data_IF_824321834041
#
_entry.id   IF_824321834041
#
_cell.length_a   1.000
_cell.length_b   1.000
_cell.length_c   1.000
_cell.angle_alpha   90.00
_cell.angle_beta   90.00
_cell.angle_gamma   90.00
#
_symmetry.space_group_name_H-M   'P 1'
#
loop_
_entity.id
_entity.type
_entity.pdbx_description
1 polymer ?
#
# COMPACT_ATOMS: atom_id res chain seq x y z
N UNK A 1 -16.39 -15.01 -31.31
CA UNK A 1 -14.96 -15.46 -30.83
C UNK A 1 -13.82 -14.13 -30.85
N UNK A 2 -14.40 -13.16 -30.82
CA UNK A 2 -13.64 -11.73 -30.44
C UNK A 2 -13.15 -11.59 -29.44
N UNK A 3 -12.81 -12.14 -28.14
CA UNK A 3 -12.56 -11.93 -26.59
C UNK A 3 -11.74 -12.67 -26.67
N UNK A 4 -10.78 -13.37 -27.34
CA UNK A 4 -9.93 -14.85 -27.29
C UNK A 4 -8.65 -13.89 -27.09
N UNK A 5 -8.21 -12.53 -28.20
CA UNK A 5 -7.25 -11.81 -28.22
C UNK A 5 -6.47 -11.12 -27.06
N UNK A 6 -7.97 -10.20 -26.36
CA UNK A 6 -7.75 -9.59 -25.50
C UNK A 6 -7.43 -10.26 -23.85
N UNK A 7 -8.03 -11.52 -23.61
CA UNK A 7 -8.04 -12.41 -22.40
C UNK A 7 -6.65 -12.81 -23.05
N UNK A 8 -5.90 -13.29 -23.98
CA UNK A 8 -4.94 -13.80 -23.93
C UNK A 8 -3.69 -12.78 -23.89
N UNK A 9 -3.68 -11.42 -24.12
CA UNK A 9 -3.10 -10.37 -23.84
C UNK A 9 -2.91 -10.09 -22.46
N UNK A 10 -4.12 -9.93 -21.77
CA UNK A 10 -4.27 -9.37 -20.12
C UNK A 10 -3.51 -10.54 -19.91
N UNK A 11 -4.05 -11.99 -20.04
CA UNK A 11 -3.19 -13.42 -19.41
C UNK A 11 -2.24 -13.41 -19.26
N UNK A 12 -1.43 -12.83 -20.55
CA UNK A 12 0.01 -13.05 -20.51
C UNK A 12 0.80 -11.38 -19.74
N UNK A 13 0.13 -10.66 -19.75
CA UNK A 13 0.88 -8.91 -18.99
C UNK A 13 0.96 -9.52 -17.88
N UNK A 14 -0.53 -10.36 -17.00
CA UNK A 14 -0.62 -10.65 -15.89
C UNK A 14 0.38 -11.65 -15.73
N UNK A 15 0.75 -12.73 -16.39
CA UNK A 15 1.49 -13.45 -15.93
C UNK A 15 3.29 -12.95 -15.82
N UNK A 16 3.55 -12.37 -16.72
CA UNK A 16 4.68 -11.43 -16.65
C UNK A 16 4.91 -10.21 -15.66
N UNK A 17 4.33 -9.92 -15.10
CA UNK A 17 4.02 -8.76 -13.83
C UNK A 17 4.54 -10.11 -12.54
N UNK A 18 3.63 -11.13 -13.00
CA UNK A 18 3.69 -12.27 -11.64
C UNK A 18 5.15 -12.38 -11.62
N UNK A 19 5.43 -12.90 -13.19
CA UNK A 19 6.87 -13.95 -12.90
C UNK A 19 8.10 -12.86 -12.46
N UNK A 20 7.76 -11.28 -13.16
CA UNK A 20 9.05 -10.88 -12.39
C UNK A 20 9.03 -10.17 -11.46
N UNK A 21 7.62 -10.21 -10.47
CA UNK A 21 7.74 -9.26 -9.62
C UNK A 21 8.45 -11.17 -8.08
N UNK A 22 7.89 -11.94 -8.91
CA UNK A 22 8.14 -12.93 -7.67
C UNK A 22 10.19 -13.80 -8.18
N UNK A 23 10.63 -12.65 -9.22
CA UNK A 23 11.94 -13.24 -9.18
C UNK A 23 12.52 -11.83 -8.62
N UNK A 24 12.32 -10.89 -7.51
CA UNK A 24 12.49 -9.60 -7.27
C UNK A 24 12.53 -10.38 -5.80
N UNK A 25 13.82 -10.97 -5.05
CA UNK A 25 14.11 -10.96 -4.19
C UNK A 25 14.45 -9.61 -3.12
N UNK A 26 14.37 -9.84 -1.94
CA UNK A 26 14.44 -8.83 -1.20
C UNK A 26 15.80 -8.23 -1.11
N UNK A 27 16.35 -7.18 -1.81
CA UNK A 27 17.94 -6.73 -1.66
C UNK A 27 18.37 -6.72 -0.42
N UNK A 28 19.68 -6.54 -0.15
CA UNK A 28 20.34 -6.20 1.22
C UNK A 28 20.36 -4.46 1.21
N UNK A 29 20.13 -3.92 -0.26
CA UNK A 29 19.89 -2.56 0.04
C UNK A 29 18.68 -1.78 0.30
N UNK A 30 17.45 -2.75 0.28
CA UNK A 30 15.97 -2.73 0.96
C UNK A 30 15.99 -2.94 2.47
N UNK A 31 17.32 -3.23 3.08
CA UNK A 31 16.92 -3.85 4.46
C UNK A 31 17.59 -2.83 5.09
N UNK A 32 18.74 -2.41 4.62
CA UNK A 32 19.73 -0.84 5.12
C UNK A 32 18.43 0.42 4.40
N UNK A 33 17.83 0.21 4.02
CA UNK A 33 17.09 1.02 3.57
C UNK A 33 16.15 1.80 4.90
N UNK A 34 15.58 0.45 5.26
CA UNK A 34 14.23 0.22 6.41
C UNK A 34 15.26 0.40 7.56
N UNK A 35 16.24 -0.10 8.07
CA UNK A 35 17.23 -0.16 9.14
C UNK A 35 17.55 1.49 9.19
N UNK A 36 17.48 2.19 8.40
CA UNK A 36 18.35 3.83 8.06
C UNK A 36 19.76 3.43 8.71
N UNK A 37 19.93 2.31 8.25
CA UNK A 37 21.51 2.29 8.74
C UNK A 37 22.03 1.47 7.80
N UNK A 38 23.25 1.22 7.42
CA UNK A 38 24.64 1.05 6.56
C UNK A 38 24.79 -0.57 7.05
N UNK A 39 24.99 -0.80 8.30
CA UNK A 39 25.46 -2.14 8.92
C UNK A 39 24.32 -2.35 9.46
N UNK A 40 23.83 -3.54 9.59
CA UNK A 40 22.18 -4.00 10.05
C UNK A 40 22.73 -5.53 10.41
N UNK A 41 22.92 -6.13 11.77
CA UNK A 41 23.11 -7.42 12.14
C UNK A 41 22.05 -8.47 11.49
N UNK A 42 22.67 -9.77 11.17
CA UNK A 42 22.31 -10.53 10.19
C UNK A 42 20.97 -10.99 10.55
N UNK A 43 20.77 -10.99 12.65
CA UNK A 43 19.06 -11.36 12.92
C UNK A 43 18.50 -10.37 12.68
N UNK A 44 18.75 -8.95 12.59
CA UNK A 44 17.76 -7.76 12.56
C UNK A 44 17.43 -8.28 11.08
N UNK A 45 18.31 -7.93 9.77
CA UNK A 45 18.28 -7.90 8.36
C UNK A 45 17.25 -9.45 8.28
N UNK A 46 16.96 -10.39 9.04
CA UNK A 46 16.45 -11.46 8.58
C UNK A 46 14.82 -11.04 8.76
N UNK A 47 15.17 -10.65 9.89
CA UNK A 47 13.14 -9.78 10.15
C UNK A 47 12.57 -8.73 9.32
N UNK A 48 13.93 -8.14 8.80
CA UNK A 48 13.03 -6.51 7.89
C UNK A 48 12.95 -8.00 6.29
N UNK A 49 13.94 -8.52 5.97
CA UNK A 49 13.43 -9.33 4.91
C UNK A 49 12.17 -10.27 4.58
N UNK A 50 11.73 -11.13 5.99
CA UNK A 50 10.75 -11.81 5.84
C UNK A 50 9.61 -10.88 5.94
N UNK A 51 9.67 -9.53 6.78
CA UNK A 51 8.79 -8.91 6.73
C UNK A 51 8.61 -7.92 5.01
N UNK A 52 9.37 -7.13 4.67
CA UNK A 52 9.24 -7.00 2.96
C UNK A 52 8.75 -8.05 1.86
N UNK A 53 8.79 -9.11 2.25
CA UNK A 53 8.98 -10.30 1.30
C UNK A 53 7.64 -10.39 1.14
N UNK A 54 7.24 -10.58 2.80
CA UNK A 54 5.21 -11.23 2.87
C UNK A 54 4.77 -9.60 2.39
N UNK A 55 5.51 -8.51 2.71
CA UNK A 55 4.40 -7.55 1.78
C UNK A 55 4.38 -6.89 0.46
N UNK A 56 5.54 -7.75 -0.10
CA UNK A 56 5.80 -7.39 -1.59
C UNK A 56 4.82 -8.57 -1.98
N UNK A 57 4.55 -9.89 -1.62
CA UNK A 57 3.73 -11.06 -1.77
C UNK A 57 2.46 -10.53 -1.64
N UNK A 58 1.93 -10.31 -0.47
CA UNK A 58 0.45 -9.92 -0.76
C UNK A 58 0.06 -9.14 -1.45
N UNK A 59 0.78 -7.71 -1.46
CA UNK A 59 0.36 -7.01 -2.55
C UNK A 59 0.14 -7.09 -4.07
N UNK A 60 1.04 -8.23 -4.21
CA UNK A 60 0.86 -8.57 -5.55
C UNK A 60 -0.09 -9.40 -5.61
N UNK A 61 -0.27 -10.60 -4.56
CA UNK A 61 -1.42 -11.84 -5.13
C UNK A 61 -2.70 -10.70 -4.82
N UNK A 62 -2.78 -9.83 -4.07
CA UNK A 62 -4.21 -9.15 -3.71
C UNK A 62 -4.84 -7.58 -5.53
N UNK A 63 -3.68 -7.57 -5.67
CA UNK A 63 -3.20 -6.75 -7.26
C UNK A 63 -4.03 -7.70 -8.10
N UNK A 64 -3.36 -8.96 -8.12
CA UNK A 64 -3.95 -9.98 -9.40
C UNK A 64 -5.40 -10.27 -8.91
N UNK A 65 -5.46 -10.73 -7.91
CA UNK A 65 -7.22 -10.96 -7.22
C UNK A 65 -7.87 -9.89 -7.66
N UNK A 66 -7.83 -8.57 -7.77
CA UNK A 66 -8.47 -7.63 -7.95
C UNK A 66 -8.25 -7.37 -9.71
N UNK A 67 -7.35 -7.15 -10.29
CA UNK A 67 -7.40 -7.20 -11.55
C UNK A 67 -8.31 -8.28 -12.25
N UNK A 68 -8.08 -9.05 -11.86
CA UNK A 68 -8.74 -10.17 -12.41
C UNK A 68 -10.34 -10.17 -11.85
N UNK A 69 -10.91 -10.14 -10.90
CA UNK A 69 -11.96 -9.67 -10.68
C UNK A 69 -12.74 -8.67 -11.53
N UNK A 70 -11.77 -7.24 -11.71
CA UNK A 70 -12.28 -6.18 -12.66
C UNK A 70 -12.14 -6.45 -13.91
N UNK A 71 -11.52 -7.26 -14.53
CA UNK A 71 -11.74 -8.32 -15.70
C UNK A 71 -12.99 -9.41 -15.70
N UNK A 72 -13.02 -9.84 -14.63
CA UNK A 72 -14.13 -10.94 -14.65
C UNK A 72 -16.10 -9.98 -14.75
N UNK A 73 -15.78 -9.20 -14.34
CA UNK A 73 -16.82 -8.01 -13.81
C UNK A 73 -17.18 -7.09 -15.15
N UNK A 74 -16.02 -6.85 -15.62
CA UNK A 74 -15.99 -5.89 -17.33
C UNK A 74 -17.18 -6.93 -17.91
N UNK A 75 -16.29 -8.26 -18.18
CA UNK A 75 -17.07 -9.36 -19.19
C UNK A 75 -18.38 -9.51 -18.90
N UNK A 76 -18.17 -9.97 -17.64
CA UNK A 76 -19.75 -10.03 -17.19
C UNK A 76 -20.75 -9.31 -17.38
N UNK A 77 -20.73 -7.79 -17.23
CA UNK A 77 -21.87 -6.44 -17.34
C UNK A 77 -21.96 -5.71 -18.57
N UNK A 78 -20.32 -5.82 -18.92
CA UNK A 78 -20.32 -4.59 -20.15
C UNK A 78 -19.53 -5.13 -21.65
N UNK A 79 -19.26 -6.95 -21.14
CA UNK A 79 -19.45 -7.62 -22.61
C UNK A 79 -17.82 -7.22 -22.81
N UNK A 80 -16.92 -6.36 -23.00
CA UNK A 80 -16.09 -5.75 -22.96
C UNK A 80 -14.44 -5.40 -21.42
N UNK A 81 -13.44 -4.92 -21.73
CA UNK A 81 -12.74 -5.03 -20.56
C UNK A 81 -12.66 -3.38 -20.49
N UNK A 82 -13.42 -3.26 -18.92
CA UNK A 82 -13.17 -1.61 -19.03
C UNK A 82 -11.74 -1.76 -18.25
N UNK A 83 -11.36 -1.29 -19.00
CA UNK A 83 -9.67 -0.57 -18.47
C UNK A 83 -9.30 -0.18 -16.92
N UNK A 84 -10.30 1.03 -16.89
CA UNK A 84 -10.51 1.88 -15.66
C UNK A 84 -11.19 0.69 -14.78
N UNK A 85 -12.18 0.18 -14.65
CA UNK A 85 -12.63 -0.85 -13.42
C UNK A 85 -11.27 -1.87 -13.64
N UNK A 86 -10.85 -2.08 -14.52
CA UNK A 86 -9.41 -3.12 -14.14
C UNK A 86 -8.41 -2.58 -13.68
N UNK A 87 -8.04 -1.50 -13.97
CA UNK A 87 -7.29 -0.56 -13.08
C UNK A 87 -7.92 -0.30 -11.19
N UNK A 88 -9.20 -0.13 -11.31
CA UNK A 88 -9.77 0.05 -10.21
C UNK A 88 -9.78 -1.31 -9.31
N UNK A 89 -10.20 -2.38 -9.88
CA UNK A 89 -10.60 -3.36 -8.69
C UNK A 89 -8.79 -3.91 -8.63
N UNK A 90 -7.74 -4.04 -9.38
CA UNK A 90 -6.29 -4.06 -9.42
C UNK A 90 -5.66 -3.13 -8.13
N UNK A 91 -5.61 -1.76 -8.43
CA UNK A 91 -5.38 -1.08 -7.05
C UNK A 91 -5.97 -1.05 -5.72
N UNK A 92 -6.95 -1.60 -6.37
CA UNK A 92 -8.05 -1.91 -4.33
C UNK A 92 -7.49 -3.44 -4.04
N UNK A 93 -7.16 -4.06 -4.77
CA UNK A 93 -6.34 -5.64 -4.81
C UNK A 93 -5.30 -5.03 -4.07
N UNK A 94 -4.68 -4.38 -4.61
CA UNK A 94 -3.15 -4.35 -4.05
C UNK A 94 -3.49 -3.33 -2.57
N UNK A 95 -4.26 -2.41 -2.34
CA UNK A 95 -4.61 -2.05 -1.16
C UNK A 95 -5.02 -3.03 -0.16
N UNK A 96 -6.00 -4.07 -0.35
CA UNK A 96 -6.17 -5.37 0.19
C UNK A 96 -5.31 -5.83 0.56
N UNK A 97 -4.27 -6.27 -0.30
CA UNK A 97 -3.34 -7.07 0.08
C UNK A 97 -2.07 -6.90 1.24
N UNK A 98 -1.83 -5.37 0.54
CA UNK A 98 -0.95 -4.42 1.90
C UNK A 98 -1.30 -4.94 3.07
N UNK A 99 -3.20 -4.68 3.02
CA UNK A 99 -3.96 -4.40 4.64
C UNK A 99 -3.67 -5.81 5.07
N UNK A 100 -4.02 -6.84 4.42
CA UNK A 100 -3.61 -8.27 4.64
C UNK A 100 -2.25 -8.68 5.21
N UNK A 101 -1.32 -8.26 4.73
CA UNK A 101 -0.05 -8.14 5.33
C UNK A 101 0.49 -7.79 6.88
N UNK A 102 0.06 -7.17 6.90
CA UNK A 102 -0.44 -5.71 8.28
C UNK A 102 -0.95 -7.26 9.15
N UNK A 103 -2.13 -7.16 8.53
CA UNK A 103 -3.15 -8.13 9.70
C UNK A 103 -2.29 -9.46 10.01
N UNK A 104 -1.52 -10.02 8.68
CA UNK A 104 -0.95 -11.52 9.14
C UNK A 104 0.54 -11.09 10.40
N UNK A 105 0.83 -9.91 10.63
CA UNK A 105 1.50 -9.77 11.74
C UNK A 105 0.74 -9.96 13.32
N UNK A 106 -0.68 -10.29 13.15
CA UNK A 106 -1.31 -9.86 14.32
C UNK A 106 -1.83 -11.56 14.81
N UNK A 107 -0.95 -12.42 14.31
CA UNK A 107 -0.87 -13.86 14.71
C UNK A 107 -0.41 -13.58 15.95
N UNK A 108 -1.06 -14.11 17.18
CA UNK A 108 -0.92 -13.94 18.46
C UNK A 108 0.19 -15.39 18.32
N UNK A 109 1.31 -15.28 18.54
CA UNK A 109 2.00 -16.88 19.28
C UNK A 109 1.04 -17.13 20.21
N UNK A 110 0.18 -18.30 19.52
CA UNK A 110 -0.56 -19.42 20.82
C UNK A 110 0.40 -19.45 21.69
N UNK A 111 0.02 -19.53 22.97
CA UNK A 111 1.01 -19.94 24.03
C UNK A 111 1.27 -21.54 23.77
N UNK A 112 2.52 -21.77 23.55
CA UNK A 112 2.94 -23.06 23.04
C UNK A 112 2.75 -23.90 24.58
N UNK A 113 2.06 -25.00 25.06
CA UNK A 113 1.80 -25.51 25.89
C UNK A 113 2.84 -25.84 26.90
N UNK A 114 2.92 -25.13 28.09
CA UNK A 114 3.90 -25.28 28.73
C UNK A 114 5.48 -24.14 29.17
N UNK A 115 5.03 -23.36 28.11
CA UNK A 115 5.73 -22.05 28.70
C UNK A 115 5.01 -20.92 29.19
N UNK A 116 5.23 -21.12 30.47
CA UNK A 116 4.90 -19.83 30.74
C UNK A 116 4.67 -18.38 30.56
N UNK A 117 3.19 -17.70 30.28
CA UNK A 117 3.04 -16.31 29.60
C UNK A 117 4.50 -15.24 30.09
N UNK A 118 5.52 -15.33 29.42
CA UNK A 118 6.53 -13.92 29.63
C UNK A 118 5.85 -13.11 29.85
N UNK A 119 6.11 -12.02 31.07
CA UNK A 119 5.61 -11.01 31.49
C UNK A 119 5.30 -9.95 30.42
N UNK A 120 4.16 -9.99 29.73
CA UNK A 120 4.19 -8.83 29.32
C UNK A 120 4.06 -7.44 29.68
N UNK A 121 4.96 -7.01 30.27
CA UNK A 121 5.29 -5.58 30.32
C UNK A 121 4.58 -5.03 29.21
N UNK A 122 3.79 -3.84 29.97
CA UNK A 122 3.36 -2.71 28.89
C UNK A 122 4.43 -1.61 28.90
N UNK A 123 4.81 -1.12 28.11
CA UNK A 123 5.64 0.10 28.10
C UNK A 123 4.77 1.16 28.43
N UNK A 124 4.83 1.85 29.03
CA UNK A 124 4.32 3.67 29.55
C UNK A 124 5.34 4.36 28.36
N UNK A 125 6.29 3.82 27.99
CA UNK A 125 6.61 5.41 26.81
C UNK A 125 5.78 5.81 25.76
N UNK A 126 5.65 7.46 25.90
CA UNK A 126 4.35 7.97 25.08
C UNK A 126 5.38 7.75 23.59
N UNK A 127 3.63 7.58 22.90
CA UNK A 127 3.49 7.03 21.09
C UNK A 127 4.00 8.14 20.80
N UNK A 128 4.82 8.18 19.49
CA UNK A 128 5.29 9.17 18.75
C UNK A 128 4.30 9.70 17.47
N UNK A 129 4.23 10.96 17.83
CA UNK A 129 2.78 11.56 16.77
C UNK A 129 3.26 11.09 15.39
N UNK A 130 2.17 11.09 14.57
CA UNK A 130 2.00 10.49 13.47
C UNK A 130 2.69 11.36 12.11
N UNK A 131 4.02 10.74 11.78
CA UNK A 131 4.70 11.53 10.47
C UNK A 131 3.78 12.09 8.89
N UNK A 132 2.98 11.45 9.05
CA UNK A 132 1.83 11.54 7.83
C UNK A 132 0.62 11.96 8.08
N UNK A 133 0.12 13.11 9.57
CA UNK A 133 -1.09 13.47 9.65
C UNK A 133 -1.82 14.48 8.92
N UNK A 134 -1.14 14.91 7.75
CA UNK A 134 -1.59 15.64 6.94
C UNK A 134 -2.26 14.95 5.50
N UNK A 135 -1.21 13.91 5.17
CA UNK A 135 -1.90 13.04 4.00
C UNK A 135 -2.99 12.46 4.61
N UNK A 136 -3.43 11.98 5.51
CA UNK A 136 -4.61 11.54 6.31
C UNK A 136 -6.03 12.00 6.13
N UNK A 137 -5.69 13.79 6.61
CA UNK A 137 -6.53 14.68 6.35
C UNK A 137 -6.95 15.08 4.89
N UNK A 138 -5.70 15.18 4.10
CA UNK A 138 -5.92 15.40 2.78
C UNK A 138 -6.97 13.75 2.08
N UNK A 139 -6.77 12.55 2.46
CA UNK A 139 -7.63 11.44 2.25
C UNK A 139 -8.67 11.45 2.52
N UNK A 140 -9.40 12.13 4.28
CA UNK A 140 -10.98 12.42 4.44
C UNK A 140 -11.25 13.29 3.40
N UNK A 141 -10.37 14.11 3.56
CA UNK A 141 -11.13 15.69 2.58
C UNK A 141 -11.74 15.04 1.18
N UNK A 142 -11.36 14.16 0.69
CA UNK A 142 -10.91 13.98 -0.73
C UNK A 142 -12.44 12.68 -0.57
N UNK A 143 -12.54 11.61 0.54
CA UNK A 143 -13.43 11.13 0.61
C UNK A 143 -14.87 11.66 0.82
N UNK A 144 -14.76 13.09 1.85
CA UNK A 144 -15.59 13.74 2.14
C UNK A 144 -16.14 14.19 0.60
N UNK A 145 -15.51 14.91 0.17
CA UNK A 145 -16.15 15.41 -1.72
C UNK A 145 -16.53 14.50 -2.51
N UNK A 146 -15.82 13.18 -2.54
CA UNK A 146 -16.88 11.92 -3.13
C UNK A 146 -18.18 11.31 -2.44
N UNK A 147 -18.13 11.47 -1.39
CA UNK A 147 -19.36 11.55 -1.02
C UNK A 147 -20.65 12.52 -1.06
N UNK A 148 -20.62 13.43 -1.06
CA UNK A 148 -20.94 14.36 -1.03
C UNK A 148 -21.63 14.96 -2.30
N UNK A 149 -20.43 14.92 -3.49
CA UNK A 149 -20.97 14.35 -4.94
C UNK A 149 -21.55 13.61 -5.39
N UNK A 150 -21.64 11.96 -4.68
CA UNK A 150 -22.57 10.67 -4.51
C UNK A 150 -23.66 11.06 -4.19
N UNK A 151 -23.89 12.00 -3.06
CA UNK A 151 -25.35 12.59 -2.16
C UNK A 151 -25.94 13.01 -3.11
N UNK A 152 -25.48 13.88 -4.28
CA UNK A 152 -25.66 15.13 -5.08
C UNK A 152 -26.47 13.89 -6.29
N UNK A 153 -25.33 13.43 -6.49
CA UNK A 153 -25.78 12.15 -7.81
C UNK A 153 -27.10 11.67 -7.69
N UNK A 154 -27.40 11.35 -6.28
CA UNK A 154 -28.56 10.65 -5.88
C UNK A 154 -30.16 11.74 -5.72
N UNK A 155 -29.82 12.93 -5.50
CA UNK A 155 -31.05 13.51 -5.52
C UNK A 155 -30.94 14.40 -6.90
N UNK A 156 -30.20 14.10 -7.91
CA UNK A 156 -30.75 14.07 -9.43
C UNK A 156 -30.57 12.72 -10.06
N UNK A 157 -31.46 11.23 -9.33
CA UNK A 157 -31.84 10.28 -10.25
C UNK A 157 -30.67 9.61 -10.38
N UNK A 158 -29.26 9.67 -9.77
CA UNK A 158 -28.49 9.01 -9.80
C UNK A 158 -27.35 8.30 -8.68
N UNK A 159 -27.54 6.90 -8.42
CA UNK A 159 -27.12 6.00 -7.55
C UNK A 159 -25.83 5.62 -7.50
N UNK A 160 -25.21 5.53 -9.08
CA UNK A 160 -23.72 4.56 -8.85
C UNK A 160 -22.80 5.60 -8.38
N UNK A 161 -22.59 6.95 -8.60
CA UNK A 161 -21.71 7.57 -7.88
C UNK A 161 -21.80 7.41 -6.08
N UNK A 162 -23.05 7.53 -5.87
CA UNK A 162 -22.51 7.02 -4.36
C UNK A 162 -21.97 5.93 -3.85
N UNK A 163 -22.78 4.59 -4.92
CA UNK A 163 -22.25 3.35 -3.97
C UNK A 163 -20.51 3.21 -4.28
N UNK A 164 -20.20 4.06 -5.27
CA UNK A 164 -18.40 4.17 -5.57
C UNK A 164 -18.07 4.63 -4.37
N UNK A 165 -18.79 5.95 -3.97
CA UNK A 165 -18.06 6.23 -3.04
C UNK A 165 -18.21 5.49 -1.46
N UNK A 166 -19.30 5.22 -1.51
CA UNK A 166 -19.55 4.08 0.01
C UNK A 166 -18.69 2.73 -0.29
N UNK A 167 -18.07 2.61 -1.47
CA UNK A 167 -16.88 1.80 -1.43
C UNK A 167 -15.56 2.13 -1.24
N UNK A 168 -15.16 3.15 -1.77
CA UNK A 168 -14.27 4.06 -0.73
C UNK A 168 -14.03 4.37 0.09
N UNK A 169 -15.21 4.87 1.13
CA UNK A 169 -15.03 5.23 2.54
C UNK A 169 -15.05 3.19 2.64
N UNK A 170 -15.49 2.30 2.74
CA UNK A 170 -15.41 0.80 3.55
C UNK A 170 -13.83 1.27 3.44
N UNK A 171 -13.15 1.15 2.26
CA UNK A 171 -11.63 0.54 1.85
C UNK A 171 -10.55 1.66 2.61
N UNK A 172 -11.08 3.04 3.09
CA UNK A 172 -10.74 3.57 3.95
C UNK A 172 -10.54 3.44 5.43
N UNK A 173 -12.16 3.08 5.26
CA UNK A 173 -12.05 3.04 6.85
C UNK A 173 -11.42 1.43 7.32
N UNK A 174 -11.26 0.45 6.42
CA UNK A 174 -10.28 -0.86 6.80
C UNK A 174 -8.59 -0.42 6.87
N UNK A 175 -8.67 0.52 6.10
CA UNK A 175 -7.21 0.95 6.35
C UNK A 175 -6.94 1.76 7.99
N UNK A 176 -8.09 2.55 7.90
CA UNK A 176 -7.77 3.23 9.39
C UNK A 176 -7.86 2.58 10.60
N UNK A 177 -9.01 1.12 10.49
CA UNK A 177 -8.76 0.52 11.61
C UNK A 177 -7.57 -0.30 11.66
N UNK A 178 -7.16 -0.68 10.41
CA UNK A 178 -5.53 -1.14 10.39
C UNK A 178 -4.43 -0.02 11.36
N UNK A 179 -4.16 1.05 10.43
CA UNK A 179 -3.63 1.97 11.42
C UNK A 179 -3.93 2.16 12.57
N UNK A 180 -4.99 1.73 13.25
CA UNK A 180 -5.69 2.09 14.96
C UNK A 180 -4.80 0.74 15.35
N UNK A 181 -5.09 -0.56 14.65
CA UNK A 181 -4.60 -1.72 15.38
C UNK A 181 -2.98 -1.59 15.64
N UNK A 182 -2.45 -1.34 14.74
CA UNK A 182 -0.78 -0.93 14.70
C UNK A 182 -0.66 -0.22 15.87
N UNK A 183 -1.26 0.93 16.22
CA UNK A 183 -1.09 1.66 16.73
C UNK A 183 -1.11 1.28 18.49
N UNK A 184 -2.16 0.80 18.47
CA UNK A 184 -2.66 0.45 19.80
C UNK A 184 -2.13 -0.74 20.49
N UNK A 185 -1.27 -1.48 19.46
CA UNK A 185 -0.56 -2.93 19.92
C UNK A 185 0.37 -2.67 20.86
N UNK A 186 0.06 -3.39 22.04
CA UNK A 186 1.28 -3.37 23.39
C UNK A 186 2.70 -3.93 22.22
N UNK A 187 4.01 -3.10 23.09
CA UNK A 187 5.37 -3.25 22.26
C UNK A 187 6.01 -4.49 23.44
N UNK A 188 6.44 -5.59 22.85
CA UNK A 188 7.00 -6.52 23.06
C UNK A 188 8.48 -6.17 24.25
N UNK A 189 8.71 -5.99 25.25
CA UNK A 189 9.83 -5.40 25.75
C UNK A 189 10.58 -6.52 25.76
N UNK A 190 11.60 -6.73 25.36
CA UNK A 190 12.42 -8.04 25.03
C UNK A 190 14.04 -7.66 24.86
N UNK A 191 14.25 -6.11 24.08
CA UNK A 191 15.75 -5.69 24.06
C UNK A 191 15.61 -4.50 22.79
N UNK A 192 16.77 -3.39 23.51
CA UNK A 192 16.65 -2.15 22.70
C UNK A 192 16.99 -2.32 21.26
N UNK A 193 17.32 -3.34 21.11
CA UNK A 193 17.70 -3.77 19.63
C UNK A 193 16.15 -3.61 18.49
N UNK A 194 15.65 -4.85 19.46
CA UNK A 194 13.94 -5.49 19.37
C UNK A 194 13.53 -4.23 18.95
N UNK A 195 13.61 -3.02 19.87
CA UNK A 195 12.08 -1.70 20.09
C UNK A 195 12.64 -1.24 18.57
N UNK A 196 13.77 -1.22 18.45
CA UNK A 196 14.33 -0.45 16.99
C UNK A 196 13.89 -0.95 15.92
N UNK A 197 14.23 -2.35 15.65
CA UNK A 197 13.58 -2.57 14.70
C UNK A 197 11.98 -2.79 14.42
N UNK A 198 11.13 -2.70 15.78
CA UNK A 198 9.82 -2.52 15.71
C UNK A 198 9.43 -1.01 15.00
N UNK A 199 10.13 -0.42 15.91
CA UNK A 199 9.88 1.11 15.87
C UNK A 199 10.20 0.92 13.77
N UNK A 200 11.17 0.82 13.51
CA UNK A 200 11.16 1.11 12.05
C UNK A 200 10.41 0.44 11.12
N UNK A 201 9.90 -1.03 11.61
CA UNK A 201 8.57 -1.45 10.63
C UNK A 201 7.65 -0.52 10.96
N UNK A 202 6.83 -0.32 12.29
CA UNK A 202 5.81 0.37 12.21
C UNK A 202 5.79 1.74 11.89
N UNK A 203 6.98 2.68 11.77
CA UNK A 203 7.13 4.04 11.22
C UNK A 203 6.93 3.50 9.63
N UNK A 204 7.53 2.59 9.22
CA UNK A 204 7.91 1.85 7.34
C UNK A 204 5.69 1.81 7.19
N UNK A 205 5.08 1.30 7.71
CA UNK A 205 3.81 0.45 7.97
C UNK A 205 2.97 1.78 8.12
N UNK A 206 3.20 2.84 8.88
CA UNK A 206 2.03 3.83 9.34
C UNK A 206 2.27 4.95 7.50
N UNK A 207 3.47 5.24 7.30
CA UNK A 207 3.41 6.04 5.98
C UNK A 207 3.21 4.90 4.81
N UNK A 208 3.24 3.90 4.61
CA UNK A 208 2.98 2.98 3.71
C UNK A 208 1.09 2.72 3.78
N UNK A 209 0.90 2.55 4.48
CA UNK A 209 -0.84 2.86 4.89
C UNK A 209 -1.22 4.44 4.53
N UNK A 210 -0.59 5.23 4.97
CA UNK A 210 -0.99 6.43 5.08
C UNK A 210 -1.27 7.00 3.49
N UNK A 211 -0.18 6.46 2.42
CA UNK A 211 -0.22 6.84 1.11
C UNK A 211 -1.20 5.70 0.56
N UNK A 212 -1.58 4.35 0.58
CA UNK A 212 -2.40 3.44 0.61
C UNK A 212 -3.78 4.59 0.90
N UNK A 213 -4.39 4.59 1.94
CA UNK A 213 -5.49 5.54 2.05
C UNK A 213 -5.65 6.69 1.77
N UNK A 214 -4.42 7.61 0.76
CA UNK A 214 -4.71 8.49 0.16
C UNK A 214 -4.89 8.13 -1.24
N UNK A 215 -4.18 7.38 -1.85
CA UNK A 215 -4.94 5.82 -3.20
C UNK A 215 -6.03 6.14 -3.24
N UNK A 216 -6.08 5.18 -2.45
CA UNK A 216 -7.92 5.11 -2.53
C UNK A 216 -8.92 6.36 -2.06
N UNK A 217 -8.46 6.87 -1.85
CA UNK A 217 -9.36 8.22 -1.50
C UNK A 217 -9.63 8.87 -3.42
N UNK A 218 -8.63 9.28 -3.22
CA UNK A 218 -8.23 9.70 -4.76
C UNK A 218 -8.78 8.94 -5.89
N UNK A 219 -8.28 7.60 -5.92
CA UNK A 219 -9.34 6.49 -6.56
C UNK A 219 -10.61 6.67 -6.92
N UNK A 220 -11.09 6.55 -5.82
CA UNK A 220 -12.51 7.27 -5.58
C UNK A 220 -13.37 8.06 -6.01
N UNK A 221 -12.52 9.24 -6.41
CA UNK A 221 -13.06 10.84 -6.33
C UNK A 221 -12.85 10.20 -7.71
N UNK A 222 -11.81 9.93 -8.35
CA UNK A 222 -11.48 9.97 -9.75
C UNK A 222 -12.75 9.00 -10.66
N UNK A 223 -12.96 8.29 -9.86
CA UNK A 223 -14.22 7.29 -10.29
C UNK A 223 -15.79 7.49 -10.19
N UNK A 224 -16.04 8.29 -9.12
CA UNK A 224 -16.91 9.27 -8.45
C UNK A 224 -17.31 10.23 -9.67
N UNK A 225 -15.99 11.22 -10.13
CA UNK A 225 -16.12 11.83 -10.90
C UNK A 225 -16.55 11.25 -12.29
N UNK A 226 -15.64 10.35 -13.16
CA UNK A 226 -15.90 8.86 -13.87
C UNK A 226 -17.79 9.10 -14.04
N UNK A 227 -18.43 8.71 -13.05
CA UNK A 227 -19.49 7.93 -12.95
C UNK A 227 -20.73 9.22 -13.12
N UNK A 228 -20.35 10.68 -13.12
CA UNK A 228 -20.79 11.81 -13.35
C UNK A 228 -21.45 12.03 -14.25
N UNK A 229 -22.35 11.78 -15.15
CA UNK A 229 -22.99 12.51 -16.66
C UNK A 229 -22.56 13.41 -16.85
N UNK A 230 -21.96 13.75 -18.23
CA UNK A 230 -21.88 15.22 -18.45
C UNK A 230 -22.47 15.19 -20.04
N UNK A 231 -23.17 16.33 -20.49
CA UNK A 231 -23.95 16.31 -21.92
C UNK A 231 -22.91 16.93 -22.16
N UNK A 232 -22.42 18.38 -21.65
CA UNK A 232 -21.40 19.66 -22.83
C UNK A 232 -20.05 18.95 -22.93
N UNK A 233 -20.22 19.00 -24.38
CA UNK A 233 -18.35 18.54 -24.67
C UNK A 233 -17.29 18.85 -23.79
N UNK A 234 -16.79 20.24 -23.81
CA UNK A 234 -15.96 20.99 -22.97
C UNK A 234 -15.97 20.24 -21.82
N UNK A 235 -16.63 20.03 -20.99
CA UNK A 235 -16.82 19.61 -19.46
C UNK A 235 -16.54 18.16 -19.66
N UNK A 236 -17.11 17.37 -20.54
CA UNK A 236 -16.80 15.95 -20.68
C UNK A 236 -15.26 15.85 -20.83
N UNK A 237 -14.60 16.29 -21.64
CA UNK A 237 -13.02 17.00 -22.08
C UNK A 237 -12.72 17.17 -20.43
N UNK A 238 -12.85 17.86 -19.56
CA UNK A 238 -12.33 18.33 -18.72
C UNK A 238 -12.27 17.01 -17.46
N UNK A 239 -13.61 16.30 -17.79
CA UNK A 239 -13.98 15.46 -17.08
C UNK A 239 -13.44 14.39 -16.73
N UNK A 240 -12.78 13.56 -18.39
CA UNK A 240 -12.25 12.28 -18.64
C UNK A 240 -10.12 13.24 -18.28
N UNK A 241 -9.85 14.52 -18.73
CA UNK A 241 -8.88 14.39 -18.16
C UNK A 241 -8.44 15.12 -17.00
N UNK A 242 -9.32 15.25 -15.57
CA UNK A 242 -9.25 15.31 -14.41
C UNK A 242 -9.03 13.76 -14.10
N UNK A 243 -10.13 12.70 -14.02
CA UNK A 243 -10.28 11.73 -14.14
C UNK A 243 -8.98 10.91 -14.43
N UNK A 244 -8.12 11.05 -15.55
CA UNK A 244 -7.16 10.51 -16.01
C UNK A 244 -5.87 10.97 -15.11
N UNK A 245 -5.62 12.19 -14.38
CA UNK A 245 -5.16 12.74 -13.56
C UNK A 245 -5.09 12.55 -12.28
N UNK A 246 -6.21 12.20 -11.83
CA UNK A 246 -6.56 11.39 -10.76
C UNK A 246 -6.21 9.89 -10.69
N UNK A 247 -6.14 9.52 -11.68
CA UNK A 247 -5.27 7.57 -11.85
C UNK A 247 -4.24 7.75 -11.59
N UNK A 248 -3.37 8.62 -12.51
CA UNK A 248 -2.15 8.46 -12.51
C UNK A 248 -1.40 8.90 -10.72
N UNK A 249 -1.96 9.82 -10.41
CA UNK A 249 -2.17 10.44 -8.98
C UNK A 249 -2.30 8.95 -8.17
N UNK A 250 -3.24 8.18 -8.17
CA UNK A 250 -3.23 7.30 -7.42
C UNK A 250 -2.02 6.38 -7.82
N UNK A 251 -1.92 5.87 -8.93
CA UNK A 251 -0.81 5.07 -9.14
C UNK A 251 0.40 5.87 -8.96
N UNK A 252 0.77 6.73 -8.28
CA UNK A 252 1.80 7.35 -7.84
C UNK A 252 2.11 7.29 -6.46
N UNK A 253 0.75 7.50 -5.77
CA UNK A 253 0.76 7.46 -4.26
C UNK A 253 0.75 5.71 -3.84
N UNK A 254 0.19 4.45 -4.47
CA UNK A 254 0.38 3.40 -4.33
C UNK A 254 1.58 3.06 -4.52
N UNK A 255 2.36 3.63 -5.47
CA UNK A 255 4.13 3.27 -5.71
C UNK A 255 4.69 3.69 -4.65
N UNK A 256 4.37 5.08 -3.82
CA UNK A 256 5.09 5.73 -2.80
C UNK A 256 5.18 4.99 -1.58
N UNK A 257 4.00 4.02 -1.45
CA UNK A 257 3.34 2.76 -0.60
C UNK A 257 4.39 1.92 -0.38
N UNK A 258 4.97 1.77 -1.93
CA UNK A 258 5.63 0.50 -2.20
C UNK A 258 6.95 0.26 -1.53
N UNK A 259 6.92 -1.04 -0.68
CA UNK A 259 8.47 -1.04 -0.02
C UNK A 259 9.40 -1.39 -1.23
N UNK A 260 9.77 0.28 -1.27
CA UNK A 260 11.18 0.26 -2.54
C UNK A 260 12.17 1.51 -1.48
N UNK A 261 12.98 1.11 -1.78
CA UNK A 261 14.14 1.99 -1.82
C UNK A 261 14.04 3.65 -2.76
N UNK A 262 13.48 4.62 -2.06
CA UNK A 262 13.46 5.86 -2.79
C UNK A 262 14.81 6.21 -3.96
N UNK A 263 14.55 6.04 -5.28
CA UNK A 263 15.90 6.28 -5.86
C UNK A 263 17.04 7.63 -5.51
N UNK A 264 16.55 8.12 -5.16
CA UNK A 264 17.38 9.16 -4.30
C UNK A 264 18.60 8.76 -3.61
N UNK A 265 18.08 7.54 -2.94
CA UNK A 265 18.95 7.02 -2.29
C UNK A 265 20.28 5.49 -3.14
N UNK A 266 20.00 5.53 -4.23
CA UNK A 266 20.72 4.84 -4.94
C UNK A 266 21.67 5.31 -5.82
N UNK A 267 21.31 6.94 -5.73
CA UNK A 267 22.11 7.83 -6.59
C UNK A 267 23.31 8.47 -6.02
N UNK A 268 23.26 8.37 -4.54
CA UNK A 268 24.09 9.01 -3.45
C UNK A 268 24.87 7.85 -3.36
N UNK A 269 26.63 7.53 -3.82
CA UNK A 269 27.45 6.61 -3.47
C UNK A 269 27.33 6.82 -2.10
N UNK A 270 27.55 5.44 -1.85
CA UNK A 270 27.87 5.37 -0.23
C UNK A 270 29.23 6.24 0.09
N UNK A 271 29.40 7.19 0.86
CA UNK A 271 30.98 7.33 1.13
C UNK A 271 31.70 6.11 1.54
N UNK A 272 32.86 5.91 0.67
CA UNK A 272 33.76 4.70 1.26
C UNK A 272 33.98 4.69 2.20
N UNK A 273 33.93 4.08 3.20
CA UNK A 273 34.25 3.63 4.91
C UNK A 273 36.19 3.90 4.62
N UNK A 274 36.71 4.89 5.80
CA UNK A 274 38.40 5.22 5.00
C UNK A 274 38.67 3.42 5.38
N UNK A 275 39.77 3.05 4.70
CA UNK A 275 39.83 1.91 4.26
C UNK A 275 40.85 2.29 5.89
N UNK A 276 40.85 1.18 6.85
CA UNK A 276 41.38 0.95 7.82
C UNK A 276 43.05 0.74 7.62
N UNK A 277 43.48 0.67 6.90
CA UNK A 277 44.59 0.31 6.22
C UNK A 277 45.94 1.81 7.11
N UNK A 278 46.03 1.83 8.11
CA UNK A 278 46.82 2.67 8.63
C UNK A 278 47.20 2.55 10.45
N UNK A 279 46.90 1.49 10.69
CA UNK A 279 46.99 1.43 12.23
C UNK A 279 48.14 -0.21 12.47
N UNK A 280 49.62 -0.08 11.85
CA UNK A 280 49.98 -0.56 11.99
C UNK A 280 51.60 0.08 11.67
N UNK A 281 51.92 0.38 12.43
CA UNK A 281 53.13 0.86 12.37
C UNK A 281 53.63 1.88 13.46
N UNK A 282 53.78 1.63 15.10
CA UNK A 282 54.73 2.50 15.57
C UNK A 282 55.39 1.24 16.58
N UNK A 283 56.87 1.36 16.23
CA UNK A 283 57.47 0.53 16.73
C UNK A 283 57.88 1.17 18.05
#
# INVERSE_FOLDING_TARGET
MRLVPPLLLVGLVVLLVVALNISRRVSAGDVRWIAGTADVPPAQADVYRRYLARHRQHRMVGGLLGTALGVLLGLRWNATIPLDLVLFCGVTGVLVGSLSAETYRLSRPRAVDGVAPSLRTASLTPRPPLEHGRVLVTARVLLAVALLVGLVGVIAGQTAPLLVALTGVVVAAVAERTQSVVRSRRRPVVSPDAAAVDHRIRAFASRSLAWLEAGAATLTVSQVLASVPVTSPPLAAAQTFLSITLLVTTFVLVHRASPQRPWSLILRPTPALPSSAGAGGVR
#
